data_IF_583576862051
#
_entry.id   IF_583576862051
#
_cell.length_a   1.000
_cell.length_b   1.000
_cell.length_c   1.000
_cell.angle_alpha   90.00
_cell.angle_beta   90.00
_cell.angle_gamma   90.00
#
_symmetry.space_group_name_H-M   'P 1'
#
loop_
_entity.id
_entity.type
_entity.pdbx_description
1 polymer ?
#
# COMPACT_ATOMS: atom_id res chain seq x y z
N UNK A 1 2.07 0.53 -5.54
CA UNK A 1 1.00 1.77 -3.83
C UNK A 1 -0.04 2.45 -4.74
N UNK A 2 -1.04 2.46 -4.37
CA UNK A 2 -2.55 3.16 -5.38
C UNK A 2 -2.67 4.21 -4.37
N UNK A 3 -1.94 4.53 -2.66
CA UNK A 3 -2.85 5.82 -2.17
C UNK A 3 -2.25 5.48 -1.05
N UNK A 4 -1.52 7.11 -0.20
CA UNK A 4 -0.43 7.23 1.08
C UNK A 4 -1.09 8.56 1.26
N UNK A 5 -1.44 8.47 2.59
CA UNK A 5 -1.53 9.35 3.81
C UNK A 5 -0.07 9.12 4.29
N UNK A 6 0.10 10.00 5.48
CA UNK A 6 1.41 9.94 6.34
C UNK A 6 1.52 9.21 7.37
N UNK A 7 0.71 8.30 7.43
CA UNK A 7 0.49 7.12 8.83
C UNK A 7 0.56 5.61 7.48
N UNK A 8 -0.62 5.58 6.88
CA UNK A 8 -0.87 4.35 6.18
C UNK A 8 -0.34 4.42 4.73
N UNK A 9 -0.52 3.43 3.87
CA UNK A 9 -0.62 3.49 2.64
C UNK A 9 -1.32 2.27 2.20
N UNK A 10 -2.08 2.68 0.79
CA UNK A 10 -3.53 1.53 0.30
C UNK A 10 -1.96 0.35 -0.87
N UNK A 11 -1.75 -0.51 -0.61
CA UNK A 11 -0.90 -1.65 -1.15
C UNK A 11 -1.31 -2.97 -1.85
N UNK A 12 -1.45 -2.60 -3.77
CA UNK A 12 -1.86 -3.48 -4.77
C UNK A 12 -0.83 -4.73 -4.14
N UNK A 13 -1.02 -6.01 -4.12
CA UNK A 13 -0.36 -6.89 -4.05
C UNK A 13 -0.29 -7.81 -5.29
N UNK A 14 0.46 -8.58 -5.54
CA UNK A 14 0.30 -9.16 -6.98
C UNK A 14 0.98 -8.70 -8.00
N UNK A 15 0.03 -9.32 -9.24
CA UNK A 15 0.28 -8.78 -10.42
C UNK A 15 -0.70 -8.18 -10.96
N UNK A 16 -1.44 -7.45 -9.94
CA UNK A 16 -2.11 -6.65 -10.31
C UNK A 16 -2.15 -5.02 -10.85
N UNK A 17 -2.20 -4.39 -12.18
CA UNK A 17 -1.53 -3.03 -12.25
C UNK A 17 -2.95 -1.71 -11.97
N UNK A 18 -2.93 -1.33 -11.65
CA UNK A 18 -3.99 0.00 -10.99
C UNK A 18 -4.70 0.25 -12.53
N UNK A 19 -5.19 0.96 -12.78
CA UNK A 19 -5.78 1.82 -13.67
C UNK A 19 -5.49 2.86 -13.44
N UNK A 20 -5.35 4.29 -14.50
CA UNK A 20 -4.88 5.19 -14.51
C UNK A 20 -5.91 5.90 -13.51
N UNK A 21 -7.51 5.85 -13.76
CA UNK A 21 -8.64 6.44 -13.42
C UNK A 21 -8.40 5.75 -11.66
N UNK A 22 -7.91 5.16 -11.35
CA UNK A 22 -7.90 4.32 -9.67
C UNK A 22 -7.37 4.99 -8.44
N UNK A 23 -6.19 6.23 -9.25
CA UNK A 23 -5.49 7.34 -8.75
C UNK A 23 -6.29 8.38 -8.09
N UNK A 24 -7.74 8.19 -8.83
CA UNK A 24 -8.27 9.62 -8.19
C UNK A 24 -9.69 8.61 -7.75
N UNK A 25 -9.45 7.28 -6.94
CA UNK A 25 -10.49 7.20 -6.10
C UNK A 25 -10.05 7.10 -4.93
N UNK A 26 -11.40 7.41 -4.02
CA UNK A 26 -10.93 7.56 -2.25
C UNK A 26 -10.66 6.03 -1.98
N UNK A 27 -9.74 6.01 -1.10
CA UNK A 27 -9.09 4.52 0.00
C UNK A 27 -10.23 3.74 -0.14
N UNK A 28 -11.65 4.31 0.46
CA UNK A 28 -12.49 3.04 0.96
C UNK A 28 -13.32 2.36 -0.65
N UNK A 29 -13.37 3.18 -1.62
CA UNK A 29 -13.41 2.61 -3.05
C UNK A 29 -11.77 1.75 -3.18
N UNK A 30 -11.27 1.94 -3.33
CA UNK A 30 -9.84 1.11 -3.74
C UNK A 30 -9.74 0.12 -2.65
N UNK A 31 -9.95 0.08 -1.61
CA UNK A 31 -10.33 -1.19 -0.51
C UNK A 31 -11.52 -1.73 -1.40
N UNK A 32 -12.64 -1.37 -2.03
CA UNK A 32 -13.56 -2.28 -2.29
C UNK A 32 -13.66 -2.70 -3.48
N UNK A 33 -12.88 -1.74 -4.57
CA UNK A 33 -12.07 -2.43 -5.82
C UNK A 33 -11.62 -3.59 -5.62
N UNK A 34 -10.47 -3.62 -4.86
CA UNK A 34 -9.17 -4.40 -4.92
C UNK A 34 -9.36 -5.33 -3.71
N UNK A 35 -10.51 -5.88 -3.34
CA UNK A 35 -10.67 -6.22 -1.27
C UNK A 35 -9.70 -7.26 -1.24
N UNK A 36 -9.24 -8.63 -2.50
CA UNK A 36 -8.53 -9.63 -2.31
C UNK A 36 -7.42 -9.40 -2.25
N UNK A 37 -6.95 -8.04 -2.70
CA UNK A 37 -5.69 -7.83 -3.33
C UNK A 37 -4.63 -6.46 -3.16
N UNK A 38 -5.31 -6.69 -1.63
CA UNK A 38 -5.03 -4.67 -0.90
C UNK A 38 -4.40 -5.46 0.39
N UNK A 39 -2.96 -4.93 1.09
CA UNK A 39 -2.98 -4.62 2.08
C UNK A 39 -2.40 -3.10 2.86
N UNK A 40 -2.87 -2.84 3.86
CA UNK A 40 -2.31 -1.60 4.64
C UNK A 40 -1.13 -1.58 5.09
N UNK A 41 -0.55 -0.88 4.56
CA UNK A 41 1.25 -0.90 4.61
C UNK A 41 0.85 0.53 6.13
N UNK A 42 1.27 -0.04 7.34
CA UNK A 42 1.55 1.05 8.08
C UNK A 42 3.50 1.44 8.15
N UNK A 43 3.69 2.87 7.83
CA UNK A 43 4.26 4.07 7.55
C UNK A 43 5.43 4.01 9.04
N UNK A 44 4.69 4.16 10.04
CA UNK A 44 5.10 4.78 10.97
C UNK A 44 6.82 4.51 11.38
N UNK A 45 7.37 2.77 11.12
CA UNK A 45 8.47 2.74 11.03
C UNK A 45 9.79 2.93 9.97
N UNK A 46 8.82 3.93 8.78
CA UNK A 46 9.77 4.47 8.04
C UNK A 46 10.35 5.62 8.08
N UNK A 47 11.58 6.01 7.93
CA UNK A 47 11.97 7.67 8.38
C UNK A 47 11.89 8.58 6.83
N UNK A 48 12.51 7.78 6.43
CA UNK A 48 12.16 8.39 4.76
C UNK A 48 10.57 8.10 3.56
N UNK A 49 9.67 8.50 4.44
CA UNK A 49 8.39 8.50 4.09
C UNK A 49 8.17 9.80 2.77
N UNK A 50 8.36 10.64 2.34
CA UNK A 50 8.91 11.50 1.65
C UNK A 50 8.86 10.72 0.35
N UNK A 51 9.58 9.54 0.19
CA UNK A 51 10.28 8.82 -0.93
C UNK A 51 9.23 8.16 -1.63
N UNK A 52 8.14 7.68 -0.39
CA UNK A 52 7.19 6.88 -1.32
C UNK A 52 6.20 7.59 -2.06
N UNK A 53 6.36 7.46 -3.31
CA UNK A 53 5.63 7.79 -4.48
C UNK A 53 4.24 6.70 -4.69
N UNK A 54 2.78 7.13 -5.00
CA UNK A 54 2.01 6.75 -5.71
C UNK A 54 2.50 6.08 -7.12
N UNK A 55 1.55 5.05 -7.37
CA UNK A 55 1.83 4.68 -8.86
C UNK A 55 3.21 3.89 -8.98
N UNK A 56 4.21 3.88 -8.88
CA UNK A 56 5.25 2.90 -8.73
C UNK A 56 5.44 1.89 -8.06
N UNK A 57 5.88 0.97 -8.15
CA UNK A 57 6.09 -0.15 -7.71
C UNK A 57 7.10 -0.44 -6.89
N UNK A 58 7.27 -1.71 -5.89
CA UNK A 58 8.17 -1.60 -4.65
C UNK A 58 7.94 -2.93 -4.36
N UNK A 59 8.88 -3.27 -3.75
CA UNK A 59 8.86 -4.40 -2.38
C UNK A 59 9.17 -3.94 -1.26
N UNK A 60 8.15 -4.14 0.23
CA UNK A 60 8.43 -3.92 0.85
C UNK A 60 9.22 -5.24 1.91
N UNK A 61 9.24 -4.58 3.16
CA UNK A 61 9.52 -5.94 4.33
C UNK A 61 8.98 -5.41 5.36
N UNK A 62 8.38 -6.40 6.29
CA UNK A 62 7.45 -6.20 7.47
C UNK A 62 8.06 -8.31 7.66
N UNK A 63 7.91 -7.61 9.29
CA UNK A 63 7.87 -8.92 9.98
C UNK A 63 6.55 -9.87 10.36
N UNK A 64 5.36 -8.86 10.39
CA UNK A 64 4.22 -9.24 10.94
C UNK A 64 3.26 -9.04 10.00
N UNK A 65 2.00 -9.61 9.34
CA UNK A 65 0.94 -9.57 8.42
C UNK A 65 0.10 -9.54 9.75
N UNK A 66 -1.27 -8.55 9.77
CA UNK A 66 -2.24 -8.64 10.75
C UNK A 66 -3.27 -9.31 9.79
N UNK A 67 -3.57 -10.03 10.72
CA UNK A 67 -4.71 -11.40 9.81
C UNK A 67 -6.09 -10.32 10.43
N UNK A 68 -6.78 -9.54 9.12
CA UNK A 68 -7.60 -8.36 9.15
C UNK A 68 -8.32 -8.36 7.58
N UNK A 69 -9.28 -7.89 7.87
CA UNK A 69 -9.92 -7.56 6.42
C UNK A 69 -10.18 -6.42 6.03
N UNK A 70 -9.25 -5.41 4.88
CA UNK A 70 -7.85 -5.52 4.60
C UNK A 70 -6.73 -6.26 5.51
N UNK A 71 -5.91 -6.82 5.13
CA UNK A 71 -4.57 -6.96 5.75
C UNK A 71 -3.57 -5.98 6.47
N UNK A 72 -3.36 -6.03 7.57
CA UNK A 72 -2.31 -4.82 7.64
C UNK A 72 -0.79 -5.50 8.39
N UNK A 73 0.24 -4.63 7.35
CA UNK A 73 1.39 -4.66 8.24
C UNK A 73 2.22 -3.64 8.50
N UNK A 74 2.59 -3.19 9.39
CA UNK A 74 4.11 -2.37 9.79
C UNK A 74 4.92 -2.48 8.55
N UNK A 75 5.96 -1.64 7.41
CA UNK A 75 6.91 -2.04 7.33
C UNK A 75 8.17 -1.09 7.73
N UNK A 76 9.24 -1.73 7.57
CA UNK A 76 10.12 -1.26 8.08
C UNK A 76 11.45 -1.01 7.18
N UNK A 77 11.06 -1.29 5.81
CA UNK A 77 12.25 -0.70 4.66
C UNK A 77 11.28 -1.08 3.15
N UNK A 78 11.47 -0.21 2.31
CA UNK A 78 10.75 -0.48 1.24
C UNK A 78 12.23 -0.84 -0.33
N UNK A 79 12.28 -1.39 -0.98
CA UNK A 79 13.05 -0.46 -2.36
C UNK A 79 12.02 -1.01 -3.61
N UNK A 80 12.54 0.43 -4.67
CA UNK A 80 11.88 0.90 -5.34
C UNK A 80 12.30 -0.39 -7.15
N UNK A 81 11.06 -0.87 -7.56
CA UNK A 81 11.12 -1.96 -8.78
C UNK A 81 11.10 -1.30 -10.06
#
# INVERSE_FOLDING_TARGET
>A
MLFKDDKSAVFLEGKHAPEKEDFELSQDRLIRKYKNHVVILGLSQIENKEDLVEGKKMKVWFNTLKECDPPKATIKKFNWL
#
